data_IF_234301488842
#
_entry.id   IF_234301488842
#
_cell.length_a   1.000
_cell.length_b   1.000
_cell.length_c   1.000
_cell.angle_alpha   90.00
_cell.angle_beta   90.00
_cell.angle_gamma   90.00
#
_symmetry.space_group_name_H-M   'P 1'
#
loop_
_entity.id
_entity.type
_entity.pdbx_description
1 polymer ?
#
# COMPACT_ATOMS: atom_id res chain seq x y z
N UNK A 1 18.46 18.67 -48.98
CA UNK A 1 19.23 18.69 -47.54
C UNK A 1 17.79 17.82 -46.39
N UNK A 2 18.73 17.02 -45.88
CA UNK A 2 18.07 16.07 -44.71
C UNK A 2 17.04 15.46 -44.74
N UNK A 3 16.86 13.90 -44.35
CA UNK A 3 16.40 12.68 -44.26
C UNK A 3 15.09 13.09 -42.71
N UNK A 4 14.29 11.73 -43.49
CA UNK A 4 13.34 11.20 -42.69
C UNK A 4 12.19 11.31 -41.49
N UNK A 5 11.66 10.04 -41.95
CA UNK A 5 10.44 9.80 -41.28
C UNK A 5 11.22 8.71 -40.26
N UNK A 6 10.54 8.58 -39.67
CA UNK A 6 9.11 8.21 -38.55
C UNK A 6 8.64 7.93 -36.80
N UNK A 7 8.25 9.24 -36.01
CA UNK A 7 8.84 9.49 -34.80
C UNK A 7 7.22 8.51 -34.41
N UNK A 8 6.31 8.41 -34.63
CA UNK A 8 5.13 8.19 -34.17
C UNK A 8 4.71 6.83 -33.81
N UNK A 9 5.18 5.84 -34.45
CA UNK A 9 5.13 4.07 -33.78
C UNK A 9 6.24 3.92 -32.30
N UNK A 10 7.18 4.20 -32.07
CA UNK A 10 7.67 4.11 -30.52
C UNK A 10 7.23 4.41 -29.90
N UNK A 11 6.39 5.70 -29.85
CA UNK A 11 5.61 6.13 -28.68
C UNK A 11 4.46 5.35 -28.16
N UNK A 12 4.03 4.83 -28.88
CA UNK A 12 2.45 3.36 -29.12
C UNK A 12 3.10 2.11 -28.13
N UNK A 13 4.11 1.61 -28.86
CA UNK A 13 5.03 0.19 -28.09
C UNK A 13 5.27 0.92 -26.86
N UNK A 14 5.81 1.85 -26.60
CA UNK A 14 6.38 2.52 -25.06
C UNK A 14 5.18 2.29 -24.07
N UNK A 15 4.33 2.94 -24.46
CA UNK A 15 3.23 2.55 -23.55
C UNK A 15 2.10 1.42 -23.59
N UNK A 16 1.88 0.82 -24.74
CA UNK A 16 1.43 -0.39 -24.60
C UNK A 16 2.27 -1.29 -23.26
N UNK A 17 3.72 -1.08 -23.78
CA UNK A 17 4.54 -1.78 -22.36
C UNK A 17 4.50 -1.83 -20.94
N UNK A 18 3.68 -0.46 -21.11
CA UNK A 18 3.72 0.56 -19.60
C UNK A 18 2.51 -0.10 -19.19
N UNK A 19 1.43 -0.01 -19.96
CA UNK A 19 0.16 -0.23 -19.83
C UNK A 19 -0.23 -2.03 -19.07
N UNK A 20 0.50 -2.50 -19.42
CA UNK A 20 0.83 -4.34 -19.53
C UNK A 20 1.48 -4.02 -17.84
N UNK A 21 2.46 -3.22 -17.52
CA UNK A 21 3.05 -3.12 -16.42
C UNK A 21 2.18 -2.46 -15.19
N UNK A 22 1.22 -1.83 -15.80
CA UNK A 22 0.08 -1.07 -14.47
C UNK A 22 -1.07 -2.08 -14.47
N UNK A 23 -1.79 -2.69 -15.52
CA UNK A 23 -2.84 -3.38 -15.45
C UNK A 23 -2.75 -4.99 -14.65
N UNK A 24 -1.41 -5.60 -14.70
CA UNK A 24 -0.75 -6.68 -13.99
C UNK A 24 -0.85 -6.34 -12.41
N UNK A 25 -0.40 -5.26 -11.96
CA UNK A 25 -0.56 -4.82 -10.48
C UNK A 25 -1.94 -5.53 -9.85
N UNK A 26 -1.61 -6.29 -8.47
CA UNK A 26 -2.74 -6.16 -7.89
C UNK A 26 -3.07 -4.69 -6.66
N UNK A 27 -4.02 -4.82 -6.76
CA UNK A 27 -3.89 -3.73 -5.68
C UNK A 27 -2.98 -3.68 -4.31
N UNK A 28 -2.26 -4.17 -4.24
CA UNK A 28 -1.86 -4.05 -2.68
C UNK A 28 -0.48 -4.28 -2.96
N UNK A 29 0.29 -3.62 -3.37
CA UNK A 29 1.93 -3.55 -3.17
C UNK A 29 2.39 -2.43 -2.49
N UNK A 30 1.33 -1.35 -1.83
CA UNK A 30 1.51 -0.34 -1.00
C UNK A 30 0.71 -0.31 0.20
N UNK A 31 -0.68 -1.26 -0.17
CA UNK A 31 -1.52 -1.14 1.15
C UNK A 31 -1.18 -1.99 2.50
N UNK A 32 -1.02 -0.92 3.29
CA UNK A 32 -0.88 -1.53 4.73
C UNK A 32 -2.46 -1.31 5.33
N UNK A 33 -2.55 -3.04 5.96
CA UNK A 33 -4.24 -3.00 5.99
C UNK A 33 -4.21 -1.79 7.79
N UNK A 34 -3.01 -1.83 7.91
CA UNK A 34 -3.64 -0.93 9.23
C UNK A 34 -2.72 0.59 9.33
N UNK A 35 -3.13 1.02 8.43
CA UNK A 35 -3.10 2.57 8.27
C UNK A 35 -3.91 3.19 9.04
N UNK A 36 -5.16 2.95 8.84
CA UNK A 36 -6.46 3.60 9.17
C UNK A 36 -6.26 3.98 11.01
N UNK A 37 -5.94 2.54 11.64
CA UNK A 37 -5.85 2.61 12.88
C UNK A 37 -4.52 2.99 13.34
N UNK A 38 -2.96 3.52 12.53
CA UNK A 38 -1.75 4.29 13.01
C UNK A 38 -2.35 5.27 12.76
N UNK A 39 -3.43 6.24 11.70
CA UNK A 39 -3.77 7.66 11.69
C UNK A 39 -4.66 7.73 12.64
N UNK A 40 -5.21 7.55 13.19
CA UNK A 40 -6.03 7.64 14.21
C UNK A 40 -5.42 7.71 15.62
N UNK A 41 -4.57 6.85 16.17
CA UNK A 41 -3.29 6.46 17.03
C UNK A 41 -2.68 8.42 16.98
N UNK A 42 -2.49 8.62 15.60
CA UNK A 42 -1.67 9.96 15.44
C UNK A 42 -2.02 11.31 15.62
N UNK A 43 -3.86 11.33 15.32
CA UNK A 43 -4.72 12.45 15.78
C UNK A 43 -4.74 12.29 16.74
N UNK A 44 -5.13 10.86 17.78
CA UNK A 44 -4.95 11.01 19.19
C UNK A 44 -3.86 11.94 19.89
N UNK A 45 -2.81 11.46 19.16
CA UNK A 45 -1.27 11.98 19.91
C UNK A 45 -1.77 13.77 19.77
N UNK A 46 -1.71 13.80 18.72
CA UNK A 46 -1.75 15.54 17.71
C UNK A 46 -2.67 16.75 19.18
N UNK A 47 -3.96 15.96 19.53
CA UNK A 47 -5.12 16.23 20.39
C UNK A 47 -4.87 16.59 21.48
N UNK A 48 -3.91 15.45 21.98
CA UNK A 48 -3.68 15.31 23.64
C UNK A 48 -2.07 15.90 24.13
N UNK A 49 -1.15 16.58 23.02
CA UNK A 49 -0.03 17.13 23.32
C UNK A 49 0.88 16.17 23.31
N UNK A 50 0.88 15.37 22.55
CA UNK A 50 1.50 13.70 22.43
C UNK A 50 1.84 13.23 23.69
N UNK A 51 0.74 13.33 24.94
CA UNK A 51 0.69 12.37 25.68
C UNK A 51 -0.49 10.78 25.26
N UNK A 52 0.53 9.89 25.59
CA UNK A 52 0.45 8.60 25.23
C UNK A 52 -0.53 7.62 26.22
N UNK A 53 -0.55 8.34 27.39
CA UNK A 53 -1.67 7.43 28.34
C UNK A 53 -3.57 7.67 28.07
N UNK A 54 -3.34 9.07 27.07
CA UNK A 54 -4.61 9.38 26.73
C UNK A 54 -4.89 8.42 25.16
N UNK A 55 -4.01 7.65 24.49
CA UNK A 55 -4.24 7.26 23.48
C UNK A 55 -4.14 5.78 23.78
N UNK A 56 -4.21 5.15 24.46
CA UNK A 56 -3.47 3.72 24.53
C UNK A 56 -4.64 2.99 23.94
N UNK A 57 -6.06 2.85 23.71
CA UNK A 57 -7.08 2.27 22.62
C UNK A 57 -7.07 2.15 21.13
N UNK A 58 -6.36 3.27 20.82
CA UNK A 58 -5.56 3.68 19.69
C UNK A 58 -4.96 2.67 19.42
N UNK A 59 -3.56 2.70 20.08
CA UNK A 59 -2.38 1.65 19.86
C UNK A 59 -2.50 0.50 20.04
N UNK A 60 -3.80 -0.03 21.05
CA UNK A 60 -3.78 -1.42 21.22
C UNK A 60 -4.77 -1.52 19.84
N UNK A 61 -5.84 -0.83 19.26
CA UNK A 61 -6.03 -1.05 18.02
C UNK A 61 -5.42 -1.69 16.90
N UNK A 62 -4.22 -0.20 17.12
CA UNK A 62 -2.98 -0.59 15.88
C UNK A 62 -1.99 -1.82 16.05
N UNK A 63 -1.74 -2.62 17.12
CA UNK A 63 -1.03 -4.02 17.79
C UNK A 63 -2.28 -5.04 17.48
N UNK A 64 -3.27 -4.90 17.46
CA UNK A 64 -4.27 -5.61 17.28
C UNK A 64 -4.59 -6.02 15.50
N UNK A 65 -4.72 -5.08 14.68
CA UNK A 65 -4.38 -5.31 13.46
C UNK A 65 -3.02 -5.82 12.83
N UNK A 66 -2.36 -5.47 13.45
CA UNK A 66 -0.62 -6.37 13.30
C UNK A 66 -0.68 -7.30 13.42
N UNK A 67 -1.30 -7.95 14.57
CA UNK A 67 -0.94 -9.11 15.49
C UNK A 67 -2.09 -9.96 13.83
N UNK A 68 -3.08 -9.23 13.67
CA UNK A 68 -4.31 -10.63 12.64
C UNK A 68 -3.99 -10.06 11.26
N UNK A 69 -2.71 -9.27 11.03
CA UNK A 69 -2.25 -9.11 9.59
C UNK A 69 -1.77 -10.03 9.53
N UNK A 70 -0.39 -10.31 10.36
CA UNK A 70 0.25 -11.20 10.37
C UNK A 70 0.16 -13.03 10.74
N UNK A 71 -0.82 -13.25 11.41
CA UNK A 71 -1.78 -14.52 11.40
C UNK A 71 -2.40 -14.97 10.04
N UNK A 72 -2.65 -13.83 9.53
CA UNK A 72 -3.89 -13.74 7.86
C UNK A 72 -2.58 -14.44 6.85
N UNK A 73 -1.32 -13.46 7.13
CA UNK A 73 -0.33 -13.83 6.37
C UNK A 73 0.32 -15.19 6.52
N UNK A 74 0.13 -15.72 7.72
CA UNK A 74 1.01 -17.29 8.11
C UNK A 74 0.15 -17.89 7.32
N UNK A 75 -0.90 -17.82 7.89
CA UNK A 75 -2.28 -18.99 6.94
C UNK A 75 -2.61 -18.96 5.59
N UNK A 76 -2.42 -17.69 4.94
CA UNK A 76 -2.45 -17.48 3.42
C UNK A 76 -1.06 -18.32 2.72
N UNK A 77 -0.18 -18.15 3.96
CA UNK A 77 1.42 -19.20 2.88
C UNK A 77 1.30 -20.62 3.32
N UNK A 78 0.36 -20.82 3.93
CA UNK A 78 0.24 -22.41 4.57
C UNK A 78 -0.85 -23.18 3.09
N UNK A 79 -0.66 -23.70 2.40
CA UNK A 79 -1.79 -24.21 1.24
C UNK A 79 -2.46 -25.65 1.81
N UNK A 80 -3.92 -25.23 2.05
CA UNK A 80 -4.29 -25.82 3.24
C UNK A 80 -4.67 -26.93 1.80
N UNK A 81 -3.86 -28.23 2.11
CA UNK A 81 -4.02 -29.74 1.61
C UNK A 81 -5.09 -30.38 2.11
#
# INVERSE_FOLDING_TARGET
>A
MSSNAPQDEQHGKAWEKAERKFSHKPASEYYDPCQDFADRSLRCMKRNNFDREMCGDYFQAYRDCKKNWLNQKKSASSPQK
#
